data_IF_421523693882
#
_entry.id   IF_421523693882
#
_cell.length_a   1.000
_cell.length_b   1.000
_cell.length_c   1.000
_cell.angle_alpha   90.00
_cell.angle_beta   90.00
_cell.angle_gamma   90.00
#
_symmetry.space_group_name_H-M   'P 1'
#
loop_
_entity.id
_entity.type
_entity.pdbx_description
1 polymer ?
#
# COMPACT_ATOMS: atom_id res chain seq x y z
N UNK A 1 18.01 25.25 51.38
CA UNK A 1 17.08 25.35 51.83
C UNK A 1 16.62 26.58 51.37
N UNK A 2 16.12 26.96 50.56
CA UNK A 2 15.12 28.44 50.61
C UNK A 2 14.63 28.91 49.01
N UNK A 3 14.60 27.98 48.09
CA UNK A 3 14.11 28.53 46.36
C UNK A 3 12.72 27.86 46.13
N UNK A 4 11.92 27.63 47.24
CA UNK A 4 11.02 27.10 46.44
C UNK A 4 9.67 28.11 47.17
N UNK A 5 9.86 29.32 46.34
CA UNK A 5 8.50 29.89 46.59
C UNK A 5 7.08 30.34 45.75
N UNK A 6 6.47 30.62 46.16
CA UNK A 6 4.81 30.21 45.29
C UNK A 6 4.90 31.01 43.72
N UNK A 7 6.17 31.84 43.35
CA UNK A 7 6.63 32.47 42.50
C UNK A 7 6.97 31.45 41.64
N UNK A 8 7.89 30.40 42.40
CA UNK A 8 8.34 29.21 41.19
C UNK A 8 7.78 27.77 41.16
N UNK A 9 6.33 28.00 41.41
CA UNK A 9 5.78 26.90 41.11
C UNK A 9 4.49 27.09 40.55
N UNK A 10 4.08 28.28 39.89
CA UNK A 10 3.34 29.35 39.55
C UNK A 10 4.19 29.28 37.28
N UNK A 11 5.22 29.22 37.28
CA UNK A 11 6.15 29.41 36.76
C UNK A 11 6.50 27.86 36.09
N UNK A 12 6.30 27.20 37.16
CA UNK A 12 6.84 25.51 36.44
C UNK A 12 5.12 25.33 36.06
N UNK A 13 4.34 25.33 36.79
CA UNK A 13 2.78 25.15 35.94
C UNK A 13 2.50 25.91 34.78
N UNK A 14 2.93 27.26 34.69
CA UNK A 14 3.01 27.68 33.36
C UNK A 14 3.85 26.89 31.89
N UNK A 15 5.28 26.91 32.55
CA UNK A 15 6.09 25.92 31.41
C UNK A 15 5.53 24.31 30.94
N UNK A 16 5.12 24.00 32.33
CA UNK A 16 4.07 22.42 32.10
C UNK A 16 3.19 22.60 31.09
N UNK A 17 2.05 23.54 31.28
CA UNK A 17 1.19 23.57 30.49
C UNK A 17 0.94 24.50 28.95
N UNK A 18 2.27 25.01 28.90
CA UNK A 18 2.81 25.49 27.62
C UNK A 18 3.27 24.24 27.11
N UNK A 19 4.07 23.31 27.37
CA UNK A 19 4.69 21.94 26.84
C UNK A 19 3.69 21.02 26.66
N UNK A 20 2.73 21.32 27.30
CA UNK A 20 1.14 19.99 27.23
C UNK A 20 0.70 20.61 26.01
N UNK A 21 0.60 22.31 25.96
CA UNK A 21 -0.14 22.56 24.81
C UNK A 21 0.42 22.41 23.39
N UNK A 22 1.90 22.63 23.65
CA UNK A 22 2.69 22.53 22.79
C UNK A 22 2.93 21.17 21.75
N UNK A 23 2.70 20.05 22.79
CA UNK A 23 2.31 18.64 22.27
C UNK A 23 0.99 18.39 21.87
N UNK A 24 -0.31 18.82 22.00
CA UNK A 24 -1.48 18.43 21.77
C UNK A 24 -1.47 19.38 20.32
N UNK A 25 -0.74 20.30 20.13
CA UNK A 25 -0.49 21.39 19.00
C UNK A 25 -0.31 20.28 17.87
N UNK A 26 1.24 19.70 18.21
CA UNK A 26 1.94 18.86 17.50
C UNK A 26 0.76 17.87 16.68
N UNK A 27 0.47 17.07 17.68
CA UNK A 27 -0.72 16.10 17.76
C UNK A 27 -1.67 16.43 16.62
N UNK A 28 -2.38 17.61 17.08
CA UNK A 28 -3.36 17.73 16.32
C UNK A 28 -2.91 18.02 14.75
N UNK A 29 -1.72 19.01 14.75
CA UNK A 29 -1.25 19.22 12.86
C UNK A 29 -0.89 17.51 12.92
N UNK A 30 -0.58 17.13 12.83
CA UNK A 30 -0.42 15.71 12.11
C UNK A 30 -1.66 14.47 11.64
N UNK A 31 -2.85 14.79 12.79
CA UNK A 31 -3.53 13.89 12.44
C UNK A 31 -4.69 15.07 11.54
N UNK A 32 -4.29 16.17 11.49
CA UNK A 32 -5.18 17.05 10.23
C UNK A 32 -3.99 16.80 9.18
N UNK A 33 -2.36 16.53 8.98
CA UNK A 33 -2.30 16.15 7.59
C UNK A 33 -2.52 14.98 7.14
N UNK A 34 -2.50 13.87 8.21
CA UNK A 34 -2.87 12.70 8.25
C UNK A 34 -4.13 12.37 7.37
N UNK A 35 -5.41 12.95 8.23
CA UNK A 35 -6.71 12.98 7.48
C UNK A 35 -6.80 13.60 5.63
N UNK A 36 -6.20 14.66 5.71
CA UNK A 36 -5.90 15.35 4.26
C UNK A 36 -5.37 14.80 3.61
N UNK A 37 -4.57 13.50 3.69
CA UNK A 37 -3.75 12.91 3.13
C UNK A 37 -4.85 11.73 2.56
N UNK A 38 -5.45 11.03 3.86
CA UNK A 38 -6.49 10.14 3.62
C UNK A 38 -7.64 10.66 2.64
N UNK A 39 -8.43 12.08 2.76
CA UNK A 39 -9.27 12.53 2.01
C UNK A 39 -8.62 12.93 0.77
N UNK A 40 -7.45 13.29 0.58
CA UNK A 40 -6.99 13.19 -1.00
C UNK A 40 -6.70 11.84 -1.48
N UNK A 41 -6.27 10.52 -0.55
CA UNK A 41 -6.31 9.48 -1.38
C UNK A 41 -7.56 8.72 -1.61
N UNK A 42 -8.71 9.22 -0.56
CA UNK A 42 -10.10 8.51 -1.22
C UNK A 42 -10.60 9.42 -2.45
N UNK A 43 -10.26 10.81 -3.06
CA UNK A 43 -10.63 11.43 -3.81
C UNK A 43 -10.43 11.07 -4.86
N UNK A 44 -8.64 11.01 -4.77
CA UNK A 44 -8.08 9.86 -5.66
C UNK A 44 -8.43 9.04 -6.18
N UNK A 45 -8.97 7.79 -5.37
CA UNK A 45 -10.09 6.76 -5.57
C UNK A 45 -11.07 7.00 -6.31
N UNK A 46 -11.97 7.37 -5.78
CA UNK A 46 -13.29 7.96 -6.49
C UNK A 46 -13.16 8.64 -7.82
N UNK A 47 -12.11 9.65 -7.90
CA UNK A 47 -12.17 10.41 -9.21
C UNK A 47 -12.01 9.27 -10.43
N UNK A 48 -10.84 7.83 -10.43
CA UNK A 48 -10.66 6.87 -10.86
C UNK A 48 -11.53 5.92 -10.93
N UNK A 49 -12.76 6.17 -10.32
CA UNK A 49 -13.69 5.17 -10.16
C UNK A 49 -14.95 5.22 -11.15
N UNK A 50 -14.74 6.33 -12.30
CA UNK A 50 -15.81 6.31 -13.89
C UNK A 50 -15.47 5.49 -14.54
N UNK A 51 -15.18 3.91 -14.31
CA UNK A 51 -14.52 3.15 -15.65
C UNK A 51 -14.14 3.05 -16.62
N UNK A 52 -13.93 4.31 -16.56
CA UNK A 52 -13.17 5.05 -18.14
C UNK A 52 -11.26 4.51 -18.23
N UNK A 53 -10.83 4.44 -19.16
CA UNK A 53 -9.65 4.26 -19.99
C UNK A 53 -9.38 5.86 -19.46
N UNK A 54 -8.16 6.19 -18.63
CA UNK A 54 -7.81 7.21 -18.38
C UNK A 54 -6.06 7.08 -18.48
N UNK A 55 -5.38 8.23 -19.07
CA UNK A 55 -4.02 8.47 -18.49
C UNK A 55 -3.97 8.81 -17.45
N UNK A 56 -2.74 7.73 -16.62
CA UNK A 56 -2.58 7.56 -15.24
C UNK A 56 -1.06 7.26 -14.85
N UNK A 57 -0.63 7.88 -13.83
CA UNK A 57 0.89 7.36 -13.31
C UNK A 57 0.75 6.47 -12.46
N UNK A 58 0.81 5.06 -12.48
CA UNK A 58 1.32 3.79 -11.67
C UNK A 58 1.44 4.47 -10.26
N UNK A 59 2.52 5.10 -10.03
CA UNK A 59 2.94 5.56 -8.73
C UNK A 59 2.37 6.08 -7.89
N UNK A 60 1.30 7.03 -8.96
CA UNK A 60 0.22 7.53 -7.87
C UNK A 60 -0.64 6.47 -7.44
N UNK A 61 -1.37 6.03 -7.89
CA UNK A 61 -1.40 4.59 -7.65
C UNK A 61 -1.20 4.01 -6.34
N UNK A 62 0.00 3.21 -6.95
CA UNK A 62 0.53 2.77 -5.72
C UNK A 62 1.29 3.49 -4.54
N UNK A 63 1.58 4.80 -4.27
CA UNK A 63 1.22 5.63 -3.22
C UNK A 63 -0.02 5.73 -2.42
N UNK A 64 -1.22 6.28 -3.14
CA UNK A 64 -2.82 6.07 -3.04
C UNK A 64 -2.72 4.87 -1.75
N UNK A 65 -2.38 3.79 -2.70
CA UNK A 65 -2.50 2.61 -1.39
C UNK A 65 -2.35 2.54 -0.35
N UNK A 66 -0.82 2.81 -0.68
CA UNK A 66 -0.18 2.54 0.39
C UNK A 66 -0.53 3.89 1.95
N UNK A 67 -0.87 4.97 1.37
CA UNK A 67 -1.85 5.75 2.04
C UNK A 67 -3.37 4.88 3.20
N UNK A 68 -3.92 4.70 1.99
CA UNK A 68 -5.28 3.69 2.44
C UNK A 68 -5.24 2.51 3.63
N UNK A 69 -3.59 2.35 3.12
CA UNK A 69 -3.06 0.75 4.17
C UNK A 69 -2.41 1.17 5.11
N UNK A 70 -1.83 2.61 5.10
CA UNK A 70 -1.06 3.13 6.33
C UNK A 70 -1.97 2.85 7.75
N UNK A 71 -3.23 2.52 8.07
CA UNK A 71 -3.67 2.09 9.21
C UNK A 71 -3.06 0.91 9.47
N UNK A 72 -2.80 -0.37 8.85
CA UNK A 72 -2.52 -1.77 9.29
C UNK A 72 -1.06 -1.51 9.57
N UNK A 73 0.09 -0.77 8.49
CA UNK A 73 1.18 -0.77 8.69
C UNK A 73 1.36 0.11 10.29
N UNK A 74 0.76 0.87 10.69
CA UNK A 74 1.23 1.90 11.71
C UNK A 74 1.46 0.84 12.75
N UNK A 75 0.40 -0.33 12.98
CA UNK A 75 0.26 -1.57 13.96
C UNK A 75 1.90 -2.71 13.93
N UNK A 76 2.18 -2.31 13.31
CA UNK A 76 3.63 -3.39 12.51
C UNK A 76 4.48 -2.15 12.54
N UNK A 77 5.60 -3.01 12.57
CA UNK A 77 7.26 -2.79 12.16
C UNK A 77 7.66 -2.98 10.98
N UNK A 78 6.66 -3.23 9.73
CA UNK A 78 7.00 -3.50 8.66
C UNK A 78 7.42 -2.16 7.69
N UNK A 79 8.53 -2.45 7.04
CA UNK A 79 8.99 -1.17 6.30
C UNK A 79 8.87 -1.25 4.34
N UNK A 80 8.62 0.02 3.92
CA UNK A 80 8.14 -0.18 2.56
C UNK A 80 9.50 0.47 2.24
N UNK A 81 9.82 -0.42 1.32
CA UNK A 81 10.96 0.24 0.38
C UNK A 81 10.82 0.58 -1.27
N UNK A 82 11.04 1.81 -1.53
CA UNK A 82 10.30 2.71 -2.95
C UNK A 82 12.03 2.03 -3.82
N UNK A 83 11.96 1.25 -5.35
CA UNK A 83 12.58 1.48 -5.84
C UNK A 83 11.52 1.81 -7.34
N UNK A 84 11.24 2.89 -7.96
CA UNK A 84 10.56 2.67 -8.77
C UNK A 84 11.64 3.87 -9.79
N UNK A 85 11.20 3.11 -11.59
CA UNK A 85 11.51 3.74 -12.46
C UNK A 85 11.06 5.20 -12.94
N UNK A 86 10.91 6.36 -12.59
CA UNK A 86 10.20 7.45 -12.38
C UNK A 86 10.49 8.21 -14.02
N UNK A 87 11.28 7.13 -14.81
CA UNK A 87 11.73 7.40 -16.03
C UNK A 87 9.48 6.65 -17.16
N UNK A 88 9.36 6.05 -16.29
CA UNK A 88 7.49 5.40 -16.73
C UNK A 88 7.13 6.28 -17.23
N UNK A 89 6.27 6.33 -18.65
CA UNK A 89 5.41 7.37 -18.92
C UNK A 89 3.94 6.61 -18.11
N UNK A 90 3.02 7.78 -18.22
CA UNK A 90 1.55 7.58 -18.13
C UNK A 90 1.05 6.55 -18.72
N UNK A 91 0.28 5.54 -18.20
CA UNK A 91 -0.52 4.36 -19.02
C UNK A 91 -1.96 4.86 -19.39
N UNK A 92 -2.52 4.23 -20.30
CA UNK A 92 -3.66 4.16 -20.30
C UNK A 92 -4.62 3.01 -20.09
N UNK A 93 -4.83 3.28 -18.53
CA UNK A 93 -5.84 1.99 -17.73
C UNK A 93 -6.65 2.45 -17.24
N UNK A 94 -7.71 1.68 -16.56
CA UNK A 94 -8.82 1.58 -15.32
C UNK A 94 -8.23 2.19 -14.69
N UNK A 95 -7.84 2.99 -14.06
CA UNK A 95 -7.36 3.42 -12.90
C UNK A 95 -7.83 2.89 -10.82
N UNK A 96 -9.07 2.92 -11.14
CA UNK A 96 -9.57 2.20 -10.19
C UNK A 96 -9.52 0.84 -9.68
N UNK A 97 -9.87 0.04 -10.92
CA UNK A 97 -9.45 -1.50 -11.00
C UNK A 97 -7.84 -1.46 -10.92
N UNK A 98 -6.69 -0.91 -11.41
CA UNK A 98 -5.22 -0.70 -10.98
C UNK A 98 -5.26 -0.36 -9.37
N UNK A 99 -6.00 0.29 -9.04
CA UNK A 99 -5.94 0.50 -7.51
C UNK A 99 -6.29 -0.88 -6.30
N UNK A 100 -7.42 -1.19 -7.39
CA UNK A 100 -7.75 -2.80 -6.56
C UNK A 100 -7.00 -3.64 -6.81
N UNK A 101 -6.00 -3.40 -7.50
CA UNK A 101 -4.54 -4.55 -7.98
C UNK A 101 -3.76 -4.25 -6.85
N UNK A 102 -3.17 -3.29 -6.79
CA UNK A 102 -2.39 -2.37 -5.89
C UNK A 102 -2.40 -3.02 -4.01
N UNK A 103 -3.88 -2.86 -4.06
CA UNK A 103 -4.46 -2.94 -2.33
C UNK A 103 -4.34 -4.47 -2.31
N UNK A 104 -4.84 -5.48 -3.03
CA UNK A 104 -4.78 -6.75 -2.77
C UNK A 104 -3.52 -7.34 -2.69
N UNK A 105 -1.98 -6.75 -3.78
CA UNK A 105 -1.12 -6.81 -3.39
C UNK A 105 -0.47 -6.74 -2.60
N UNK A 106 -0.52 -5.60 -2.04
CA UNK A 106 -0.11 -4.94 -0.76
C UNK A 106 -1.03 -5.16 0.90
N UNK A 107 -2.43 -5.86 0.36
CA UNK A 107 -2.67 -6.50 1.53
C UNK A 107 -2.62 -7.36 1.88
N UNK A 108 -1.79 -8.54 0.98
CA UNK A 108 -1.69 -9.32 0.97
C UNK A 108 0.04 -9.61 1.77
N UNK A 109 0.89 -8.88 0.81
CA UNK A 109 2.11 -8.84 1.53
C UNK A 109 2.06 -8.64 2.84
N UNK A 110 1.28 -7.37 3.25
CA UNK A 110 1.35 -6.99 4.70
C UNK A 110 0.45 -7.84 5.75
N UNK A 111 -0.28 -9.14 5.09
CA UNK A 111 -0.88 -10.22 6.34
C UNK A 111 -0.17 -10.97 6.16
N UNK A 112 0.82 -11.57 5.15
CA UNK A 112 2.02 -12.26 5.40
C UNK A 112 3.25 -12.35 6.30
N UNK A 113 3.56 -11.09 6.37
CA UNK A 113 4.41 -10.34 7.65
C UNK A 113 3.98 -10.43 8.61
N UNK A 114 3.22 -9.96 8.87
CA UNK A 114 2.27 -9.98 10.28
C UNK A 114 3.03 -8.79 10.89
N UNK A 115 3.39 -8.84 12.05
CA UNK A 115 3.82 -7.52 12.98
C UNK A 115 5.28 -7.05 11.99
N UNK A 116 6.31 -7.40 11.69
CA UNK A 116 7.50 -7.03 11.08
C UNK A 116 7.79 -7.31 9.46
N UNK A 117 8.32 -7.12 8.89
CA UNK A 117 9.37 -7.22 7.76
C UNK A 117 9.18 -6.01 6.79
N UNK A 118 9.97 -6.61 5.55
CA UNK A 118 10.18 -5.51 4.59
C UNK A 118 9.27 -6.10 2.97
N UNK A 119 8.14 -4.63 2.28
CA UNK A 119 7.61 -4.57 1.13
C UNK A 119 8.60 -4.27 0.44
N UNK A 120 9.21 -4.62 -0.84
CA UNK A 120 9.74 -3.68 -1.64
C UNK A 120 9.25 -3.42 -2.77
N UNK A 121 8.75 -2.35 -3.04
CA UNK A 121 8.15 -2.17 -4.66
C UNK A 121 8.60 -1.37 -5.40
N UNK A 122 8.60 -1.88 -6.79
CA UNK A 122 10.12 -1.58 -7.53
C UNK A 122 9.15 -1.46 -9.19
N UNK A 123 9.50 -0.39 -9.54
CA UNK A 123 8.72 -0.18 -11.11
C UNK A 123 10.34 -0.34 -12.27
N UNK A 124 9.63 -0.66 -13.53
CA UNK A 124 10.50 -0.97 -14.49
C UNK A 124 9.97 -0.36 -15.77
N UNK A 125 10.91 -0.44 -16.63
CA UNK A 125 10.44 -0.68 -18.18
C UNK A 125 10.81 -1.89 -18.48
N UNK A 126 10.40 -2.78 -19.58
CA UNK A 126 11.15 -3.70 -20.32
C UNK A 126 9.76 -3.68 -21.43
N UNK A 127 10.89 -3.27 -22.61
CA UNK A 127 10.10 -2.87 -23.85
C UNK A 127 8.81 -2.00 -24.14
N UNK A 128 7.94 -2.23 -24.46
CA UNK A 128 5.90 -1.78 -24.66
C UNK A 128 5.50 -1.85 -23.52
N UNK A 129 6.53 -2.33 -22.58
CA UNK A 129 5.68 -2.87 -20.72
C UNK A 129 5.87 -2.29 -19.85
N UNK A 130 5.57 -2.04 -18.54
CA UNK A 130 5.61 -1.19 -17.48
C UNK A 130 4.88 -2.89 -16.62
N UNK A 131 6.12 -3.05 -15.75
CA UNK A 131 6.20 -3.66 -14.38
C UNK A 131 6.60 -3.52 -13.50
N UNK A 132 5.31 -3.86 -12.50
CA UNK A 132 5.30 -3.57 -11.48
C UNK A 132 5.74 -4.95 -10.10
N UNK A 133 6.61 -4.97 -9.41
CA UNK A 133 7.31 -5.62 -8.44
C UNK A 133 6.76 -5.88 -7.32
N UNK A 134 6.04 -6.89 -6.46
CA UNK A 134 5.61 -6.13 -5.50
C UNK A 134 6.62 -7.61 -4.31
N UNK A 135 7.00 -7.21 -3.68
CA UNK A 135 8.08 -8.70 -3.15
C UNK A 135 8.07 -8.08 -1.46
N UNK A 136 7.94 -9.11 -0.48
CA UNK A 136 7.89 -9.23 0.64
C UNK A 136 9.20 -10.53 1.49
N UNK A 137 9.22 -9.94 2.08
CA UNK A 137 10.36 -11.01 2.58
C UNK A 137 10.13 -11.89 4.07
N UNK A 138 8.33 -11.77 3.58
CA UNK A 138 7.68 -13.31 4.40
C UNK A 138 7.96 -14.86 4.06
N UNK A 139 6.98 -15.32 4.90
CA UNK A 139 7.02 -16.80 4.78
C UNK A 139 6.94 -17.98 3.73
N UNK A 140 6.93 -17.21 2.93
CA UNK A 140 6.56 -17.67 1.77
C UNK A 140 5.24 -18.43 1.16
N UNK A 141 4.73 -18.70 -0.02
CA UNK A 141 3.47 -19.86 -0.26
C UNK A 141 3.92 -21.08 -0.04
N UNK A 142 3.25 -22.18 0.54
CA UNK A 142 3.22 -23.50 0.92
C UNK A 142 3.42 -24.31 -0.93
N UNK A 143 4.36 -25.17 -1.05
CA UNK A 143 4.15 -25.34 -2.60
C UNK A 143 2.80 -26.22 -3.04
N UNK A 144 1.83 -26.98 -2.23
CA UNK A 144 0.76 -27.02 -2.32
C UNK A 144 -0.16 -26.67 -2.32
N UNK A 145 -0.17 -24.88 -1.84
CA UNK A 145 -1.61 -23.79 -2.18
C UNK A 145 -0.95 -23.10 -3.73
N UNK A 146 -0.16 -23.28 -4.53
CA UNK A 146 0.93 -22.78 -5.30
C UNK A 146 0.40 -22.48 -6.41
N UNK A 147 -0.51 -23.29 -7.10
CA UNK A 147 -1.50 -23.84 -7.74
C UNK A 147 -2.65 -23.02 -7.79
N UNK A 148 -3.19 -23.24 -6.84
CA UNK A 148 -4.51 -22.70 -6.37
C UNK A 148 -4.84 -21.05 -6.07
N UNK A 149 -3.81 -20.32 -6.12
CA UNK A 149 -3.51 -19.30 -4.85
C UNK A 149 -4.46 -17.97 -6.19
N UNK A 150 -5.07 -18.30 -7.22
CA UNK A 150 -5.71 -18.05 -7.96
C UNK A 150 -7.10 -18.36 -8.12
N UNK A 151 -7.32 -19.00 -7.63
CA UNK A 151 -8.42 -19.57 -7.78
C UNK A 151 -9.59 -18.92 -6.91
N UNK A 152 -10.56 -19.09 -6.91
CA UNK A 152 -11.67 -17.98 -6.39
C UNK A 152 -11.97 -18.52 -4.98
N UNK A 153 -12.13 -17.86 -3.78
CA UNK A 153 -12.60 -18.67 -2.31
C UNK A 153 -11.02 -19.32 -2.18
N UNK A 154 -10.00 -19.41 -3.03
CA UNK A 154 -9.23 -20.06 -2.38
C UNK A 154 -8.43 -19.22 -1.20
N UNK A 155 -8.10 -19.63 -0.15
CA UNK A 155 -7.43 -18.78 0.85
C UNK A 155 -6.71 -20.06 1.97
N UNK A 156 -5.56 -19.50 2.19
CA UNK A 156 -4.50 -20.23 3.47
C UNK A 156 -4.88 -19.14 4.77
N UNK A 157 -5.46 -18.11 4.89
CA UNK A 157 -5.75 -17.57 6.26
C UNK A 157 -6.96 -18.40 7.05
N UNK A 158 -7.14 -18.15 8.29
CA UNK A 158 -8.09 -18.72 8.90
C UNK A 158 -9.46 -18.03 8.56
N UNK A 159 -10.45 -18.96 8.88
CA UNK A 159 -11.66 -18.95 8.61
C UNK A 159 -12.27 -17.58 9.16
N UNK A 160 -12.62 -16.94 8.31
CA UNK A 160 -13.32 -15.26 8.63
C UNK A 160 -11.74 -13.95 8.18
N UNK A 161 -10.84 -14.44 7.94
CA UNK A 161 -9.68 -13.57 7.43
C UNK A 161 -9.03 -13.41 6.18
N UNK A 162 -10.22 -14.15 5.47
CA UNK A 162 -9.52 -13.92 4.14
C UNK A 162 -10.77 -14.89 3.21
N UNK A 163 -11.11 -13.66 1.84
CA UNK A 163 -12.20 -14.25 1.48
C UNK A 163 -12.06 -14.99 0.22
N UNK A 164 -10.79 -15.24 -0.07
CA UNK A 164 -10.03 -16.30 -1.31
C UNK A 164 -10.46 -15.69 -2.59
N UNK A 165 -10.95 -14.33 -2.72
CA UNK A 165 -11.18 -13.24 -3.89
C UNK A 165 -9.96 -12.56 -4.51
N UNK A 166 -9.21 -11.80 -3.64
CA UNK A 166 -8.23 -10.69 -3.99
C UNK A 166 -7.29 -11.09 -5.08
N UNK A 167 -6.65 -12.35 -5.00
CA UNK A 167 -5.34 -12.69 -6.20
C UNK A 167 -6.35 -13.21 -7.42
N UNK A 168 -7.52 -13.87 -7.48
CA UNK A 168 -8.54 -13.81 -8.63
C UNK A 168 -8.87 -12.43 -9.03
N UNK A 169 -9.46 -11.63 -8.14
CA UNK A 169 -9.98 -10.57 -8.66
C UNK A 169 -8.10 -9.89 -9.84
N UNK A 170 -7.29 -9.68 -9.06
CA UNK A 170 -6.26 -9.58 -9.17
C UNK A 170 -5.73 -9.52 -10.64
N UNK A 171 -5.77 -11.21 -11.03
CA UNK A 171 -5.37 -11.94 -12.40
C UNK A 171 -6.83 -11.65 -13.34
N UNK A 172 -7.62 -11.32 -13.18
CA UNK A 172 -9.10 -10.78 -13.75
C UNK A 172 -8.53 -9.37 -14.50
N UNK A 173 -8.51 -8.38 -13.50
CA UNK A 173 -7.89 -7.13 -13.52
C UNK A 173 -6.84 -7.14 -14.86
N UNK A 174 -5.22 -7.31 -14.30
CA UNK A 174 -4.65 -7.37 -14.81
C UNK A 174 -4.70 -8.18 -16.38
N UNK A 175 -5.12 -9.35 -16.59
CA UNK A 175 -5.21 -10.76 -17.49
C UNK A 175 -6.19 -9.74 -18.39
N UNK A 176 -7.87 -9.75 -18.17
CA UNK A 176 -8.91 -10.18 -18.93
C UNK A 176 -9.25 -8.48 -19.24
N UNK A 177 -8.84 -7.39 -18.31
CA UNK A 177 -8.89 -5.91 -18.59
C UNK A 177 -7.74 -5.11 -19.01
N UNK A 178 -6.65 -5.83 -18.82
CA UNK A 178 -5.59 -4.61 -19.27
C UNK A 178 -4.34 -5.35 -19.99
N UNK A 179 -4.96 -6.57 -20.95
CA UNK A 179 -3.89 -7.51 -21.74
C UNK A 179 -2.84 -7.71 -21.26
N UNK A 180 -2.89 -7.53 -19.67
CA UNK A 180 -1.48 -7.62 -19.11
C UNK A 180 -0.65 -9.26 -18.63
N UNK A 181 -0.05 -9.37 -17.88
CA UNK A 181 0.45 -10.68 -17.10
C UNK A 181 1.00 -10.45 -16.01
N UNK A 182 0.08 -11.39 -15.25
CA UNK A 182 0.10 -11.40 -13.74
C UNK A 182 1.43 -12.83 -13.07
N UNK A 183 2.54 -12.93 -12.46
CA UNK A 183 3.16 -13.75 -12.53
C UNK A 183 3.33 -14.11 -11.18
N UNK A 184 3.83 -14.76 -10.19
CA UNK A 184 5.07 -14.83 -8.71
C UNK A 184 5.88 -15.65 -8.95
N UNK A 185 6.94 -15.45 -8.22
CA UNK A 185 7.91 -16.49 -7.83
C UNK A 185 7.67 -16.64 -5.82
N UNK A 186 7.74 -17.28 -5.21
CA UNK A 186 7.58 -17.79 -3.83
C UNK A 186 8.80 -18.78 -3.06
N UNK A 187 9.46 -18.16 -2.22
CA UNK A 187 10.04 -19.15 -1.54
C UNK A 187 9.78 -18.57 0.04
N UNK A 188 10.22 -19.37 1.05
CA UNK A 188 10.72 -18.60 2.62
C UNK A 188 11.42 -17.46 2.30
N UNK A 189 11.51 -16.32 3.15
CA UNK A 189 12.12 -15.69 3.07
C UNK A 189 11.82 -14.46 1.37
N UNK A 190 11.11 -14.91 0.78
CA UNK A 190 10.94 -13.98 -0.28
C UNK A 190 9.52 -14.72 -1.28
N UNK A 191 8.67 -13.68 -1.40
CA UNK A 191 7.57 -13.53 -2.14
C UNK A 191 7.25 -12.34 -3.28
N UNK A 192 7.55 -12.75 -4.55
CA UNK A 192 7.54 -11.31 -5.56
C UNK A 192 6.45 -11.76 -6.42
N UNK A 193 5.16 -10.99 -6.53
CA UNK A 193 4.22 -10.30 -7.45
C UNK A 193 4.47 -9.50 -8.23
N UNK A 194 4.74 -10.00 -9.81
CA UNK A 194 4.75 -8.81 -10.84
C UNK A 194 3.54 -9.26 -11.89
N UNK A 195 3.28 -7.66 -12.03
CA UNK A 195 2.04 -7.74 -12.48
C UNK A 195 2.74 -6.46 -14.18
N UNK A 196 2.72 -7.01 -15.48
CA UNK A 196 3.58 -6.71 -16.59
C UNK A 196 1.90 -6.02 -17.30
N UNK A 197 2.11 -4.82 -17.66
CA UNK A 197 1.15 -3.89 -17.91
C UNK A 197 1.09 -3.21 -19.55
N UNK A 198 0.80 -3.34 -20.63
CA UNK A 198 1.21 -2.69 -21.88
C UNK A 198 1.22 -0.99 -21.71
N UNK A 199 2.26 -0.29 -22.40
CA UNK A 199 2.35 1.32 -21.62
C UNK A 199 1.52 1.73 -22.97
N UNK A 200 0.63 1.39 -24.09
CA UNK A 200 -0.64 1.42 -24.97
C UNK A 200 -1.65 0.33 -24.88
N UNK A 201 -2.74 0.72 -24.24
CA UNK A 201 -3.54 -0.38 -24.76
C UNK A 201 -3.85 -0.20 -26.10
N UNK A 202 -4.07 -1.36 -26.44
CA UNK A 202 -5.14 -1.19 -27.87
C UNK A 202 -6.39 -1.31 -27.97
N UNK A 203 -7.03 -0.31 -28.81
CA UNK A 203 -8.17 -0.06 -29.27
C UNK A 203 -9.42 -0.96 -29.33
#
# INVERSE_FOLDING_TARGET
EALAGPATDGVLRWVAASLTAQGLAAELQESTKRMSALVGAVKSYAYMDRGDIVEADIHEGLETTIVILGHKLKQTMITIVRDYDRTLPELMVRGSELNQVWTNLLDNAIDALGEHGTITIRTSRDGDRAIVEITDDGPGIPPEARSRIFDEFFTTKDVGRGTGLGLATVRRIVVDRHDGALTFESQPGKTTFRVCLPLTQKA
#
